data_IF_067200406960
#
_entry.id   IF_067200406960
#
_cell.length_a   1.000
_cell.length_b   1.000
_cell.length_c   1.000
_cell.angle_alpha   90.00
_cell.angle_beta   90.00
_cell.angle_gamma   90.00
#
_symmetry.space_group_name_H-M   'P 1'
#
loop_
_entity.id
_entity.type
_entity.pdbx_description
1 polymer ?
#
# COMPACT_ATOMS: atom_id res chain seq x y z
N UNK A 1 -7.70 -27.73 1.64
CA UNK A 1 -7.86 -26.23 1.60
C UNK A 1 -6.48 -26.03 1.40
N UNK A 2 -6.15 -25.34 0.45
CA UNK A 2 -4.78 -25.09 -0.42
C UNK A 2 -4.37 -24.12 0.53
N UNK A 3 -3.79 -23.94 1.39
CA UNK A 3 -2.99 -22.85 2.22
C UNK A 3 -2.05 -22.35 1.22
N UNK A 4 -2.19 -20.89 1.56
CA UNK A 4 -1.11 -19.95 0.85
C UNK A 4 0.32 -20.04 0.81
N UNK A 5 1.39 -20.40 -0.17
CA UNK A 5 2.81 -20.92 -0.03
C UNK A 5 3.25 -19.83 -0.87
N UNK A 6 4.07 -18.93 -0.14
CA UNK A 6 4.76 -17.93 -1.02
C UNK A 6 6.35 -18.19 -1.49
N UNK A 7 6.49 -19.56 -1.68
CA UNK A 7 7.19 -20.12 -2.59
C UNK A 7 7.55 -19.76 -4.24
N UNK A 8 6.69 -19.20 -4.36
CA UNK A 8 6.52 -18.98 -6.02
C UNK A 8 6.65 -17.47 -6.08
N UNK A 9 7.04 -16.55 -5.16
CA UNK A 9 7.04 -15.08 -5.06
C UNK A 9 8.16 -14.91 -5.49
N UNK A 10 8.71 -13.98 -6.90
CA UNK A 10 9.34 -13.51 -7.46
C UNK A 10 9.67 -12.43 -7.33
N UNK A 11 10.95 -12.19 -6.90
CA UNK A 11 11.87 -10.81 -6.74
C UNK A 11 12.14 -10.19 -8.18
N UNK A 12 11.01 -9.10 -8.44
CA UNK A 12 11.55 -8.17 -9.50
C UNK A 12 13.11 -7.74 -9.56
N UNK A 13 13.94 -8.23 -10.16
CA UNK A 13 15.79 -7.89 -10.20
C UNK A 13 16.00 -6.91 -10.21
N UNK A 14 16.85 -6.38 -9.42
CA UNK A 14 17.20 -5.20 -9.47
C UNK A 14 16.45 -3.89 -9.21
N UNK A 15 15.65 -4.40 -7.98
CA UNK A 15 14.55 -3.59 -7.14
C UNK A 15 14.52 -3.43 -5.76
N UNK A 16 14.76 -2.68 -4.93
CA UNK A 16 14.18 -3.35 -3.91
C UNK A 16 13.44 -3.10 -3.24
N UNK A 17 13.11 -5.19 -2.44
CA UNK A 17 11.61 -5.35 -2.42
C UNK A 17 11.25 -5.22 -0.67
N UNK A 18 10.06 -4.56 -0.42
CA UNK A 18 9.81 -4.61 1.18
C UNK A 18 9.38 -5.23 1.87
N UNK A 19 9.57 -6.91 1.29
CA UNK A 19 9.10 -8.06 2.19
C UNK A 19 10.89 -8.93 2.08
N UNK A 20 11.54 -8.91 1.28
CA UNK A 20 12.30 -9.63 1.20
C UNK A 20 13.79 -8.80 1.42
N UNK A 21 14.83 -9.47 1.65
CA UNK A 21 16.13 -8.70 1.57
C UNK A 21 17.01 -9.29 0.26
N UNK A 22 17.12 -10.31 0.47
CA UNK A 22 17.38 -11.34 -0.74
C UNK A 22 16.63 -12.45 -1.00
N UNK A 23 16.94 -13.66 -1.98
CA UNK A 23 16.23 -14.35 -2.10
C UNK A 23 16.14 -15.21 -0.99
N UNK A 24 14.96 -15.79 -0.58
CA UNK A 24 14.93 -16.63 0.41
C UNK A 24 14.84 -16.03 2.15
N UNK A 25 15.64 -14.42 2.20
CA UNK A 25 15.78 -13.87 3.47
C UNK A 25 14.30 -12.97 3.86
N UNK A 26 13.42 -12.75 4.28
CA UNK A 26 12.55 -12.19 4.96
C UNK A 26 12.45 -10.94 6.02
N UNK A 27 12.01 -9.96 5.81
CA UNK A 27 12.44 -8.91 6.95
C UNK A 27 11.24 -9.21 7.90
N UNK A 28 11.87 -9.05 9.13
CA UNK A 28 11.44 -9.08 10.29
C UNK A 28 9.94 -8.31 10.68
N UNK A 29 10.01 -7.27 10.43
CA UNK A 29 8.22 -7.14 10.30
C UNK A 29 7.60 -7.30 9.59
N UNK A 30 7.74 -7.97 8.51
CA UNK A 30 6.87 -9.02 7.49
C UNK A 30 7.03 -10.23 8.22
N UNK A 31 7.18 -11.20 9.16
CA UNK A 31 6.67 -12.12 9.90
C UNK A 31 5.38 -13.00 10.12
N UNK A 32 4.83 -11.33 10.80
CA UNK A 32 3.26 -11.66 11.50
C UNK A 32 2.33 -11.77 10.42
N UNK A 33 2.58 -10.94 9.21
CA UNK A 33 1.64 -11.18 8.06
C UNK A 33 1.63 -12.55 7.49
N UNK A 34 2.50 -12.84 6.89
CA UNK A 34 3.12 -13.79 6.39
C UNK A 34 2.78 -15.28 7.15
N UNK A 35 3.04 -15.32 8.62
CA UNK A 35 2.57 -16.47 9.63
C UNK A 35 0.71 -15.86 9.24
N UNK A 36 0.32 -15.48 9.06
CA UNK A 36 -1.22 -14.88 8.83
C UNK A 36 -1.39 -15.31 7.28
N UNK A 37 -1.01 -14.67 6.36
CA UNK A 37 -1.05 -15.75 5.04
C UNK A 37 -1.14 -16.90 4.76
N UNK A 38 -0.25 -17.94 5.47
CA UNK A 38 0.03 -19.23 5.61
C UNK A 38 -1.13 -19.66 6.53
N UNK A 39 -1.73 -19.34 7.24
CA UNK A 39 -2.74 -19.88 7.91
C UNK A 39 -4.40 -19.45 6.73
N UNK A 40 -4.13 -18.51 6.09
CA UNK A 40 -5.41 -18.08 5.26
C UNK A 40 -5.72 -19.28 4.08
N UNK A 41 -6.60 -19.62 3.64
CA UNK A 41 -7.32 -19.87 2.24
C UNK A 41 -7.30 -19.04 1.41
N UNK A 42 -6.97 -19.10 -0.02
CA UNK A 42 -7.63 -18.21 -0.79
C UNK A 42 -8.58 -17.47 -1.42
N UNK A 43 -9.26 -18.76 -0.88
CA UNK A 43 -10.85 -18.27 -0.83
C UNK A 43 -11.07 -17.10 0.22
N UNK A 44 -10.70 -17.24 1.20
CA UNK A 44 -10.83 -15.83 2.71
C UNK A 44 -9.95 -14.85 2.45
N UNK A 45 -8.89 -15.23 1.94
CA UNK A 45 -8.39 -13.86 1.14
C UNK A 45 -9.68 -12.86 0.29
N UNK A 46 -9.91 -13.64 -0.60
CA UNK A 46 -10.74 -13.23 -1.80
C UNK A 46 -12.19 -12.82 -1.52
N UNK A 47 -12.68 -13.26 -0.25
CA UNK A 47 -13.88 -12.55 0.60
C UNK A 47 -13.54 -11.05 1.13
N UNK A 48 -12.16 -11.38 1.79
CA UNK A 48 -11.92 -10.35 2.09
C UNK A 48 -11.45 -9.00 1.24
N UNK A 49 -11.27 -9.29 0.34
CA UNK A 49 -11.29 -8.13 -1.18
C UNK A 49 -12.71 -7.83 -1.56
N UNK A 50 -13.75 -8.65 -1.67
CA UNK A 50 -14.43 -8.32 -1.93
C UNK A 50 -15.34 -7.55 -0.70
N UNK A 51 -15.43 -7.87 0.32
CA UNK A 51 -15.81 -7.03 1.48
C UNK A 51 -14.83 -5.71 1.49
N UNK A 52 -13.88 -5.62 1.35
CA UNK A 52 -13.24 -4.31 1.29
C UNK A 52 -14.20 -3.80 0.17
N UNK A 53 -13.78 -3.77 -1.01
CA UNK A 53 -14.46 -3.62 -2.32
C UNK A 53 -16.21 -2.46 -1.86
N UNK A 54 -16.71 -3.61 -1.38
CA UNK A 54 -18.28 -3.27 -0.70
C UNK A 54 -17.77 -1.82 0.35
N UNK A 55 -16.91 -2.39 1.18
CA UNK A 55 -16.84 -1.17 2.05
C UNK A 55 -16.59 0.37 1.47
N UNK A 56 -15.77 0.33 0.77
CA UNK A 56 -14.71 1.39 0.13
C UNK A 56 -16.19 2.02 -1.00
N UNK A 57 -17.42 1.44 -1.62
CA UNK A 57 -18.08 2.14 -2.35
C UNK A 57 -19.42 2.18 -1.21
N UNK A 58 -19.64 1.76 -0.65
CA UNK A 58 -20.83 1.87 0.61
C UNK A 58 -20.14 3.45 1.54
N UNK A 59 -19.17 3.37 1.20
CA UNK A 59 -18.42 4.99 2.19
C UNK A 59 -17.89 6.14 1.34
N UNK A 60 -18.35 5.63 -0.08
CA UNK A 60 -18.43 6.65 -0.78
C UNK A 60 -16.36 7.14 -1.76
N UNK A 61 -15.71 6.00 -1.12
CA UNK A 61 -14.27 6.27 -1.41
C UNK A 61 -13.79 5.72 -2.71
N UNK A 62 -14.77 6.61 -3.96
CA UNK A 62 -14.47 6.54 -5.14
C UNK A 62 -14.64 7.59 -5.89
N UNK A 63 -13.87 7.43 -7.05
CA UNK A 63 -13.49 8.24 -8.08
C UNK A 63 -14.28 8.58 -9.47
N UNK A 64 -14.78 9.21 -9.85
CA UNK A 64 -15.16 9.47 -11.08
C UNK A 64 -14.46 9.26 -12.82
N UNK A 65 -15.27 8.14 -13.56
CA UNK A 65 -13.74 8.24 -14.52
C UNK A 65 -14.89 8.60 -15.80
N UNK A 66 -14.70 9.63 -16.32
CA UNK A 66 -15.29 10.36 -17.64
C UNK A 66 -14.99 9.06 -18.76
N UNK A 67 -15.88 8.24 -19.15
CA UNK A 67 -15.24 7.45 -20.45
C UNK A 67 -16.97 7.45 -21.28
N UNK A 68 -16.48 8.17 -22.36
CA UNK A 68 -18.08 8.20 -23.01
C UNK A 68 -19.23 9.43 -23.18
N UNK A 69 -18.92 10.28 -21.74
CA UNK A 69 -20.41 10.63 -21.43
C UNK A 69 -21.55 10.77 -20.40
N UNK A 70 -20.58 9.58 -20.00
CA UNK A 70 -21.62 9.26 -18.43
C UNK A 70 -20.22 8.93 -17.18
N UNK A 71 -20.23 9.55 -16.56
CA UNK A 71 -19.48 9.50 -14.86
C UNK A 71 -19.87 7.85 -14.76
N UNK A 72 -19.17 7.27 -14.75
CA UNK A 72 -19.00 5.85 -13.83
C UNK A 72 -18.34 6.28 -12.75
N UNK A 73 -18.99 6.18 -11.73
CA UNK A 73 -18.45 6.01 -10.39
C UNK A 73 -17.03 4.58 -10.31
N UNK A 74 -15.88 4.53 -9.97
CA UNK A 74 -15.07 3.53 -9.67
C UNK A 74 -14.27 3.58 -8.24
N UNK A 75 -14.48 2.60 -7.13
CA UNK A 75 -13.75 2.61 -6.35
C UNK A 75 -12.09 2.37 -6.44
N UNK A 76 -11.36 3.41 -5.58
CA UNK A 76 -9.77 3.18 -6.11
C UNK A 76 -9.54 1.73 -5.62
N UNK A 77 -8.70 1.19 -6.53
CA UNK A 77 -7.71 0.18 -6.47
C UNK A 77 -7.12 0.03 -5.07
N UNK A 78 -7.50 -1.02 -4.22
CA UNK A 78 -7.29 -1.57 -2.98
C UNK A 78 -6.66 -2.50 -2.96
N UNK A 79 -5.41 -2.77 -2.04
CA UNK A 79 -4.41 -4.28 -1.79
C UNK A 79 -4.88 -4.52 -0.82
N UNK A 80 -5.62 -5.35 0.09
CA UNK A 80 -5.66 -6.40 1.35
C UNK A 80 -4.60 -6.53 1.99
N UNK A 81 -3.12 -6.30 1.46
CA UNK A 81 -2.20 -6.70 2.01
C UNK A 81 -0.93 -5.53 1.66
N UNK A 82 -0.62 -5.36 3.52
CA UNK A 82 -0.72 -3.77 4.29
C UNK A 82 0.81 -3.99 3.80
N UNK A 83 1.30 -2.82 3.36
CA UNK A 83 3.12 -2.39 3.09
C UNK A 83 3.29 -1.96 5.09
N UNK A 84 4.32 -2.45 5.53
CA UNK A 84 4.77 -2.27 6.70
C UNK A 84 5.53 -1.26 6.72
N UNK A 85 6.04 -0.01 7.75
CA UNK A 85 6.63 0.81 7.83
C UNK A 85 6.88 0.32 9.12
N UNK A 86 7.71 0.49 9.79
CA UNK A 86 8.69 0.44 11.38
C UNK A 86 8.26 1.81 12.03
N UNK A 87 8.25 1.77 13.25
CA UNK A 87 7.89 3.05 13.98
C UNK A 87 9.60 4.01 13.79
N UNK A 88 10.46 3.30 13.75
CA UNK A 88 11.81 4.43 13.06
C UNK A 88 12.40 4.55 11.91
N UNK A 89 11.39 3.81 11.35
CA UNK A 89 11.06 4.08 9.93
C UNK A 89 10.13 5.54 9.21
N UNK A 90 9.38 5.36 10.04
CA UNK A 90 8.18 6.15 9.87
C UNK A 90 8.66 7.24 10.67
N UNK A 91 9.82 7.18 11.57
CA UNK A 91 9.84 8.45 12.07
C UNK A 91 11.20 9.69 11.72
N UNK A 92 11.62 9.16 10.86
CA UNK A 92 12.55 9.45 9.66
C UNK A 92 11.91 10.07 8.77
N UNK A 93 11.27 9.27 7.93
CA UNK A 93 10.04 9.85 6.87
C UNK A 93 9.12 10.80 7.14
N UNK A 94 9.18 10.99 8.49
CA UNK A 94 7.39 12.24 8.94
C UNK A 94 8.93 13.38 9.28
N UNK A 95 9.54 13.05 9.74
CA UNK A 95 10.41 14.40 9.72
C UNK A 95 11.35 14.87 8.78
N UNK A 96 11.59 14.16 7.80
CA UNK A 96 11.99 14.88 6.48
C UNK A 96 10.85 15.16 6.01
N UNK A 97 9.47 15.22 5.65
CA UNK A 97 8.50 15.34 4.98
C UNK A 97 8.46 16.92 5.96
N UNK A 98 8.30 17.07 7.16
CA UNK A 98 7.79 18.29 7.96
C UNK A 98 9.53 18.96 7.32
N UNK A 99 10.74 18.72 7.32
CA UNK A 99 11.51 19.55 6.72
C UNK A 99 11.14 20.15 5.26
N UNK A 100 10.71 19.56 4.37
CA UNK A 100 10.51 19.49 2.98
C UNK A 100 9.77 20.52 2.89
N UNK A 101 8.41 20.05 3.44
CA UNK A 101 7.08 20.92 3.35
C UNK A 101 7.17 22.74 4.18
N UNK A 102 8.20 22.41 4.79
CA UNK A 102 8.57 23.89 5.17
C UNK A 102 9.92 24.65 4.44
N UNK A 103 10.61 24.05 3.82
CA UNK A 103 11.20 24.51 2.36
C UNK A 103 10.53 24.97 1.52
N UNK A 104 9.48 24.05 1.03
CA UNK A 104 8.69 24.83 -0.21
C UNK A 104 7.80 25.70 0.53
N UNK A 105 7.10 25.84 1.57
CA UNK A 105 6.39 26.91 1.85
C UNK A 105 6.78 28.51 1.96
N UNK A 106 8.58 27.76 2.47
CA UNK A 106 9.46 29.43 2.18
C UNK A 106 10.14 29.55 0.98
N UNK A 107 9.70 28.43 0.12
CA UNK A 107 10.02 29.18 -1.65
C UNK A 107 8.94 29.60 -2.18
N UNK A 108 7.57 29.04 -1.85
CA UNK A 108 6.70 29.68 -2.84
C UNK A 108 6.65 30.89 -1.90
N UNK A 109 6.71 31.34 -1.08
CA UNK A 109 6.20 32.68 -0.45
C UNK A 109 7.41 33.89 -1.01
N UNK A 110 9.13 33.21 -1.32
CA UNK A 110 9.78 33.82 -2.16
C UNK A 110 9.66 34.47 -2.90
N UNK A 111 9.16 33.51 -3.79
CA UNK A 111 8.50 33.31 -5.15
C UNK A 111 7.48 34.65 -6.02
N UNK A 112 6.10 33.94 -4.93
CA UNK A 112 5.34 34.88 -4.58
C UNK A 112 5.04 36.08 -4.05
N UNK A 113 5.18 36.53 -3.36
CA UNK A 113 5.75 37.62 -2.26
C UNK A 113 6.63 38.39 -2.37
N UNK A 114 6.28 39.32 -3.25
CA UNK A 114 6.54 41.09 -3.98
C UNK A 114 6.02 41.94 -2.79
#
# INVERSE_FOLDING_TARGET
>A
MSTIKLNNYQNVPNTWDEMYISDDNLREQYHKIINYLERESANDLNKKEELAKSLFMSQGITFTVYDSGEGIEKIFPFDIIPRVITSSEWSFIENGIKQRLKALNLFLKDVYST
#
